data_IF_250471530989
#
_entry.id   IF_250471530989
#
_cell.length_a   1.000
_cell.length_b   1.000
_cell.length_c   1.000
_cell.angle_alpha   90.00
_cell.angle_beta   90.00
_cell.angle_gamma   90.00
#
_symmetry.space_group_name_H-M   'P 1'
#
loop_
_entity.id
_entity.type
_entity.pdbx_description
1 polymer ?
#
# COMPACT_ATOMS: atom_id res chain seq x y z
N UNK A 1 0.43 -11.14 -13.41
CA UNK A 1 0.74 -10.51 -12.71
C UNK A 1 0.39 -8.96 -12.05
N UNK A 2 -0.14 -8.13 -11.51
CA UNK A 2 0.34 -7.23 -11.54
C UNK A 2 0.88 -6.43 -10.00
N UNK A 3 2.24 -5.89 -10.09
CA UNK A 3 2.96 -5.88 -8.55
C UNK A 3 3.68 -4.52 -8.25
N UNK A 4 4.28 -4.04 -7.47
CA UNK A 4 4.78 -3.25 -7.01
C UNK A 4 5.64 -3.33 -5.65
N UNK A 5 6.79 -2.51 -5.31
CA UNK A 5 7.24 -2.37 -4.01
C UNK A 5 6.76 -1.36 -3.25
N UNK A 6 6.68 -1.92 -2.30
CA UNK A 6 5.39 -0.99 -1.16
C UNK A 6 6.55 -1.07 -0.01
N UNK A 7 6.67 0.24 1.20
CA UNK A 7 6.91 0.00 2.63
C UNK A 7 5.48 -0.24 3.21
N UNK A 8 5.71 -0.93 4.43
CA UNK A 8 4.42 -0.51 5.32
C UNK A 8 4.57 0.41 6.12
N UNK A 9 3.30 1.36 6.49
CA UNK A 9 3.31 2.02 7.12
C UNK A 9 3.37 1.62 8.93
N UNK A 10 4.19 2.42 9.65
CA UNK A 10 4.24 2.31 11.26
C UNK A 10 2.45 2.73 12.11
N UNK A 11 2.30 1.76 12.71
CA UNK A 11 0.91 1.43 13.32
C UNK A 11 0.71 2.79 13.81
N UNK A 12 1.42 3.56 14.60
CA UNK A 12 0.69 5.00 14.65
C UNK A 12 0.48 6.22 13.82
N UNK A 13 1.11 5.76 12.59
CA UNK A 13 0.36 6.62 11.25
C UNK A 13 -0.99 6.13 10.24
N UNK A 14 -1.13 4.36 10.55
CA UNK A 14 -2.21 3.77 10.29
C UNK A 14 -3.34 3.85 10.98
N UNK A 15 -3.37 4.58 12.45
CA UNK A 15 -4.14 4.70 13.57
C UNK A 15 -4.65 6.32 12.82
N UNK A 16 -3.72 6.83 12.93
CA UNK A 16 -3.77 8.46 12.53
C UNK A 16 -4.67 8.78 11.07
N UNK A 17 -4.28 8.18 10.48
CA UNK A 17 -4.87 7.64 9.00
C UNK A 17 -6.65 7.51 9.13
N UNK A 18 -6.36 6.29 9.92
CA UNK A 18 -8.12 6.14 10.48
C UNK A 18 -8.80 7.87 11.11
N UNK A 19 -8.05 7.87 11.93
CA UNK A 19 -9.12 9.10 12.29
C UNK A 19 -9.53 10.15 11.17
N UNK A 20 -8.35 10.34 10.43
CA UNK A 20 -8.65 11.55 9.11
C UNK A 20 -9.78 10.80 8.43
N UNK A 21 -9.36 9.57 7.65
CA UNK A 21 -10.44 9.40 6.71
C UNK A 21 -12.03 9.08 7.19
N UNK A 22 -12.22 9.03 8.98
CA UNK A 22 -13.22 8.84 9.63
C UNK A 22 -14.23 10.19 9.17
N UNK A 23 -13.19 11.12 9.63
CA UNK A 23 -13.64 12.44 9.68
C UNK A 23 -14.35 13.05 8.47
N UNK A 24 -12.76 13.03 7.32
CA UNK A 24 -13.26 13.01 6.20
C UNK A 24 -14.64 12.24 5.66
N UNK A 25 -14.65 11.03 5.59
CA UNK A 25 -16.03 10.46 5.55
C UNK A 25 -17.23 11.28 5.67
N UNK A 26 -17.35 11.65 6.66
CA UNK A 26 -18.47 12.43 6.99
C UNK A 26 -18.66 14.14 6.60
N UNK A 27 -17.43 14.37 5.43
CA UNK A 27 -17.72 15.91 4.82
C UNK A 27 -18.23 15.43 3.57
N UNK A 28 -17.87 14.38 3.33
CA UNK A 28 -17.98 13.85 1.24
C UNK A 28 -18.96 13.30 0.84
N UNK A 29 -20.13 13.13 1.74
CA UNK A 29 -21.13 12.51 0.96
C UNK A 29 -21.24 11.02 0.61
N UNK A 30 -20.53 10.40 1.03
CA UNK A 30 -20.53 8.75 0.12
C UNK A 30 -19.31 8.74 -0.88
N UNK A 31 -19.58 9.39 -1.72
CA UNK A 31 -18.89 9.50 -2.92
C UNK A 31 -17.40 9.21 -3.49
N UNK A 32 -16.84 8.94 -2.08
CA UNK A 32 -15.21 8.79 -2.24
C UNK A 32 -15.04 7.39 -1.89
N UNK A 33 -14.61 6.59 -2.50
CA UNK A 33 -14.17 5.20 -2.29
C UNK A 33 -12.67 4.94 -1.31
N UNK A 34 -12.83 4.81 -0.23
CA UNK A 34 -11.51 5.01 0.48
C UNK A 34 -10.98 3.91 0.60
N UNK A 35 -9.47 3.29 0.73
CA UNK A 35 -8.57 2.43 1.14
C UNK A 35 -8.68 2.41 2.44
N UNK A 36 -8.79 0.98 2.87
CA UNK A 36 -9.13 0.85 4.56
C UNK A 36 -7.57 1.09 5.01
N UNK A 37 -7.44 2.01 6.27
CA UNK A 37 -5.85 2.02 6.94
C UNK A 37 -5.16 1.18 7.23
N UNK A 38 -5.00 0.02 6.96
CA UNK A 38 -4.20 -1.09 7.14
C UNK A 38 -3.64 -1.55 5.98
N UNK A 39 -4.09 -1.25 4.44
CA UNK A 39 -3.77 -1.49 3.13
C UNK A 39 -3.05 -0.20 2.61
N UNK A 40 -3.67 0.80 3.42
CA UNK A 40 -2.28 1.90 3.29
C UNK A 40 -0.81 1.89 3.20
N UNK A 41 -0.10 2.05 2.36
CA UNK A 41 1.39 1.71 1.93
C UNK A 41 2.03 3.09 1.38
N UNK A 42 3.53 3.43 1.57
CA UNK A 42 3.79 3.88 0.33
C UNK A 42 4.82 2.66 -0.73
N UNK A 43 4.00 3.03 -1.58
CA UNK A 43 4.55 2.21 -2.93
C UNK A 43 6.12 3.31 -3.07
N UNK A 44 7.03 2.62 -3.42
CA UNK A 44 8.50 2.69 -4.04
C UNK A 44 8.60 2.44 -5.73
N UNK A 45 7.96 1.67 -5.89
CA UNK A 45 8.55 1.08 -7.05
C UNK A 45 7.13 0.42 -7.57
N UNK A 46 6.63 1.19 -8.86
CA UNK A 46 5.89 -0.35 -9.47
C UNK A 46 6.27 -0.65 -10.41
N UNK A 47 5.78 -2.11 -10.66
CA UNK A 47 6.52 -2.96 -11.64
C UNK A 47 5.70 -3.17 -13.19
N UNK A 48 4.71 -3.07 -12.57
CA UNK A 48 4.00 -3.29 -14.05
C UNK A 48 2.72 -5.07 -14.13
N UNK A 49 2.59 -5.40 -15.04
CA UNK A 49 2.31 -6.69 -15.67
C UNK A 49 3.79 -7.19 -15.15
N UNK A 50 4.01 -8.44 -14.52
CA UNK A 50 4.84 -9.22 -14.18
C UNK A 50 4.21 -10.31 -14.70
N UNK A 51 5.43 -11.42 -15.20
CA UNK A 51 5.60 -13.05 -15.42
C UNK A 51 5.51 -13.48 -14.18
N UNK A 52 4.85 -14.52 -13.47
CA UNK A 52 5.34 -15.45 -12.65
C UNK A 52 6.58 -16.27 -12.16
N UNK A 53 7.73 -16.13 -13.39
CA UNK A 53 9.10 -16.78 -13.30
C UNK A 53 9.95 -15.68 -12.76
N UNK A 54 9.34 -14.56 -12.50
CA UNK A 54 10.12 -13.28 -12.28
C UNK A 54 10.19 -12.97 -11.04
N UNK A 55 9.20 -13.58 -10.32
CA UNK A 55 8.89 -13.44 -8.91
C UNK A 55 9.76 -13.92 -7.67
N UNK A 56 10.91 -14.70 -7.95
CA UNK A 56 11.64 -15.25 -6.80
C UNK A 56 12.95 -14.36 -6.89
N UNK A 57 13.57 -14.09 -7.99
CA UNK A 57 14.32 -12.89 -8.81
C UNK A 57 14.28 -11.56 -7.69
N UNK A 58 12.75 -11.35 -7.87
CA UNK A 58 12.70 -9.88 -7.27
C UNK A 58 12.60 -10.18 -5.77
N UNK A 59 11.57 -10.90 -4.94
CA UNK A 59 11.99 -11.42 -3.60
C UNK A 59 13.61 -11.40 -3.17
N UNK A 60 14.45 -12.14 -4.28
CA UNK A 60 15.90 -12.18 -3.30
C UNK A 60 16.40 -10.72 -3.61
N UNK A 61 16.08 -9.77 -4.31
CA UNK A 61 16.38 -8.35 -4.95
C UNK A 61 16.36 -7.58 -3.91
N UNK A 62 14.77 -8.05 -3.41
CA UNK A 62 14.27 -6.89 -2.42
C UNK A 62 15.12 -7.60 -0.84
N UNK A 63 15.38 -8.67 -0.46
CA UNK A 63 15.33 -9.68 0.62
C UNK A 63 17.37 -8.84 0.62
N UNK A 64 18.03 -8.51 -0.22
CA UNK A 64 19.32 -8.08 -0.02
C UNK A 64 19.75 -6.95 0.33
N UNK A 65 18.59 -5.89 0.30
CA UNK A 65 18.56 -4.60 0.56
C UNK A 65 17.27 -4.36 2.19
N UNK A 66 16.98 -5.11 3.04
CA UNK A 66 15.95 -5.18 3.99
C UNK A 66 16.89 -5.73 4.95
#
# INVERSE_FOLDING_TARGET
MRLFIALPLPREIEELLGKIIFVLKQKGGGRIKWVAPKNIHLTVKFLGETEEAKLEGIKKAVGEIA
#
